data_IF_121447561775
#
_entry.id   IF_121447561775
#
_cell.length_a   1.000
_cell.length_b   1.000
_cell.length_c   1.000
_cell.angle_alpha   90.00
_cell.angle_beta   90.00
_cell.angle_gamma   90.00
#
_symmetry.space_group_name_H-M   'P 1'
#
loop_
_entity.id
_entity.type
_entity.pdbx_description
1 polymer ?
#
# COMPACT_ATOMS: atom_id res chain seq x y z
N UNK A 1 28.60 3.44 -27.14
CA UNK A 1 28.91 3.73 -25.53
C UNK A 1 27.31 4.03 -24.54
N UNK A 2 26.51 3.00 -24.38
CA UNK A 2 25.12 3.19 -23.70
C UNK A 2 25.06 3.94 -22.58
N UNK A 3 24.56 4.99 -22.35
CA UNK A 3 24.40 6.02 -20.87
C UNK A 3 23.40 5.01 -20.03
N UNK A 4 23.77 4.28 -18.89
CA UNK A 4 23.86 4.25 -17.83
C UNK A 4 22.72 4.88 -17.50
N UNK A 5 21.39 4.03 -17.37
CA UNK A 5 20.25 5.12 -16.99
C UNK A 5 20.81 5.27 -15.20
N UNK A 6 20.17 6.68 -14.88
CA UNK A 6 20.51 7.00 -13.61
C UNK A 6 20.14 5.90 -12.95
N UNK A 7 20.77 5.66 -11.79
CA UNK A 7 20.72 4.75 -10.75
C UNK A 7 19.21 5.54 -9.66
N UNK A 8 18.39 5.34 -9.68
CA UNK A 8 16.99 5.69 -9.04
C UNK A 8 17.60 5.95 -7.62
N UNK A 9 17.12 7.12 -7.18
CA UNK A 9 17.92 7.20 -5.52
C UNK A 9 16.52 7.32 -5.02
N UNK A 10 17.19 6.26 -3.52
CA UNK A 10 16.18 5.66 -2.72
C UNK A 10 16.09 6.23 -1.50
N UNK A 11 15.08 6.43 -0.66
CA UNK A 11 14.21 7.31 0.20
C UNK A 11 14.42 6.37 1.26
N UNK A 12 14.04 4.90 0.89
CA UNK A 12 14.30 3.71 2.00
C UNK A 12 14.89 2.71 1.37
N UNK A 13 15.80 2.47 2.00
CA UNK A 13 16.90 0.93 0.97
C UNK A 13 16.82 -0.20 2.92
N UNK A 14 16.57 -1.26 2.32
CA UNK A 14 16.95 -2.67 3.16
C UNK A 14 17.34 -3.64 2.71
N UNK A 15 18.24 -4.31 3.54
CA UNK A 15 19.06 -5.59 2.82
C UNK A 15 19.18 -6.51 4.34
N UNK A 16 18.27 -7.44 3.80
CA UNK A 16 18.04 -9.01 4.76
C UNK A 16 17.40 -8.34 6.24
N UNK A 17 16.57 -7.27 5.97
CA UNK A 17 16.29 -6.94 7.28
C UNK A 17 15.25 -7.83 7.90
N UNK A 18 15.63 -8.23 9.31
CA UNK A 18 14.85 -9.20 10.29
C UNK A 18 14.96 -8.87 11.49
N UNK A 19 13.93 -9.72 12.17
CA UNK A 19 13.65 -9.20 13.35
C UNK A 19 12.73 -10.78 13.93
N UNK A 20 13.69 -11.02 15.21
CA UNK A 20 13.09 -12.37 15.72
C UNK A 20 12.59 -11.36 17.63
N UNK A 21 11.43 -12.40 18.14
CA UNK A 21 10.95 -12.20 19.20
C UNK A 21 10.73 -12.97 20.01
N UNK A 22 11.75 -13.68 20.69
CA UNK A 22 12.06 -14.83 21.02
C UNK A 22 11.46 -16.26 19.98
N UNK A 23 10.82 -16.74 20.11
CA UNK A 23 10.83 -18.20 19.43
C UNK A 23 9.89 -17.31 17.56
N UNK A 24 9.45 -16.16 17.85
CA UNK A 24 8.76 -15.60 16.49
C UNK A 24 9.54 -14.97 16.11
N UNK A 25 9.41 -15.08 14.82
CA UNK A 25 10.19 -14.63 13.32
C UNK A 25 9.47 -13.38 12.76
N UNK A 26 9.22 -12.16 13.19
CA UNK A 26 8.54 -11.18 12.90
C UNK A 26 8.54 -10.52 11.36
N UNK A 27 9.57 -10.02 11.00
CA UNK A 27 10.44 -9.67 10.26
C UNK A 27 11.93 -10.61 9.58
N UNK A 28 11.43 -11.30 8.45
CA UNK A 28 12.14 -11.99 7.75
C UNK A 28 12.83 -12.06 6.76
N UNK A 29 14.22 -11.21 6.18
CA UNK A 29 15.36 -10.93 5.13
C UNK A 29 14.39 -10.17 3.93
N UNK A 30 13.96 -9.24 4.75
CA UNK A 30 13.10 -7.91 4.18
C UNK A 30 14.31 -7.19 3.23
N UNK A 31 14.21 -6.99 2.11
CA UNK A 31 14.52 -6.31 0.49
C UNK A 31 14.15 -5.32 0.53
N UNK A 32 13.56 -4.08 0.90
CA UNK A 32 12.46 -3.06 0.75
C UNK A 32 13.41 -1.83 -0.28
N UNK A 33 13.20 -1.19 -1.16
CA UNK A 33 13.32 -0.52 -2.07
C UNK A 33 12.31 0.60 -2.37
N UNK A 34 12.42 2.07 -1.95
CA UNK A 34 11.58 2.81 -1.98
C UNK A 34 12.44 4.62 -2.52
N UNK A 35 11.76 4.63 -4.13
CA UNK A 35 12.16 5.53 -5.03
C UNK A 35 11.98 6.75 -4.12
N UNK A 36 12.70 7.54 -4.06
CA UNK A 36 12.66 9.30 -4.09
C UNK A 36 11.47 9.85 -4.68
N UNK A 37 10.39 10.89 -4.11
CA UNK A 37 9.71 11.38 -4.46
C UNK A 37 8.06 10.82 -5.00
N UNK A 38 8.25 8.75 -4.47
CA UNK A 38 7.34 8.46 -4.59
C UNK A 38 6.14 8.30 -3.72
N UNK A 39 4.83 7.53 -3.77
CA UNK A 39 4.23 7.43 -3.25
C UNK A 39 3.95 6.28 -2.96
N UNK A 40 4.70 5.41 -1.91
CA UNK A 40 4.72 3.98 -1.56
C UNK A 40 4.04 3.21 -0.79
N UNK A 41 3.24 2.41 -1.00
CA UNK A 41 2.24 1.41 -0.51
C UNK A 41 3.15 0.14 0.37
N UNK A 42 2.94 0.29 1.20
CA UNK A 42 3.31 -0.93 2.03
C UNK A 42 2.07 -1.94 2.72
N UNK A 43 1.83 -3.12 2.02
CA UNK A 43 0.61 -3.94 1.95
C UNK A 43 0.49 -5.33 2.57
N UNK A 44 -0.11 -5.91 3.49
CA UNK A 44 -0.30 -6.78 3.77
C UNK A 44 -1.16 -7.31 4.82
N UNK A 45 -1.58 -8.17 4.97
CA UNK A 45 -2.76 -8.78 6.51
C UNK A 45 -2.20 -8.09 7.85
N UNK A 46 -2.73 -8.44 8.43
CA UNK A 46 -2.55 -8.06 9.98
C UNK A 46 -1.29 -8.97 10.19
N UNK A 47 -0.34 -8.41 11.38
CA UNK A 47 0.12 -9.59 11.67
C UNK A 47 1.58 -9.94 10.49
N UNK A 48 1.53 -9.48 9.52
CA UNK A 48 2.45 -9.67 8.27
C UNK A 48 4.10 -8.72 8.83
N UNK A 49 3.76 -8.14 9.72
CA UNK A 49 5.21 -7.63 9.89
C UNK A 49 5.22 -6.24 9.60
N UNK A 50 4.59 -5.57 9.30
CA UNK A 50 4.62 -4.09 8.39
C UNK A 50 5.10 -3.04 9.53
N UNK A 51 4.20 -2.98 10.80
CA UNK A 51 4.80 -2.05 11.46
C UNK A 51 5.80 -2.39 12.39
N UNK A 52 6.29 -4.08 12.60
CA UNK A 52 7.53 -4.13 12.67
C UNK A 52 8.73 -3.97 12.25
N UNK A 53 8.49 -3.67 10.98
CA UNK A 53 9.56 -3.02 9.81
C UNK A 53 9.48 -1.79 9.79
N UNK A 54 8.51 -0.77 10.03
CA UNK A 54 8.13 0.56 10.01
C UNK A 54 9.17 0.81 11.72
N UNK A 55 8.81 0.30 12.72
CA UNK A 55 9.69 0.40 14.38
C UNK A 55 11.17 0.31 13.96
N UNK A 56 11.37 -0.64 12.85
CA UNK A 56 13.08 -0.72 12.66
C UNK A 56 13.72 0.05 11.93
N UNK A 57 13.07 0.42 10.98
CA UNK A 57 13.39 1.73 9.67
C UNK A 57 13.70 2.90 10.50
N UNK A 58 12.83 3.51 11.72
CA UNK A 58 12.62 4.23 12.63
C UNK A 58 13.95 4.63 13.79
N UNK A 59 14.63 3.11 14.04
CA UNK A 59 15.20 3.01 14.85
C UNK A 59 14.55 2.36 16.66
N UNK A 60 12.91 2.57 16.59
CA UNK A 60 12.24 2.36 17.36
C UNK A 60 12.55 1.00 17.92
N UNK A 61 13.61 -0.03 17.06
CA UNK A 61 13.48 -1.21 17.67
C UNK A 61 14.97 -1.54 16.84
N UNK A 62 15.65 -2.48 17.38
CA UNK A 62 16.70 -3.10 17.17
C UNK A 62 16.19 -3.81 16.03
N UNK A 63 17.31 -4.18 14.52
CA UNK A 63 17.22 -5.37 14.22
C UNK A 63 17.87 -6.67 14.87
N UNK A 64 17.56 -7.95 14.23
CA UNK A 64 18.26 -8.72 14.72
C UNK A 64 19.33 -9.57 13.55
N UNK A 65 19.14 -8.83 12.22
CA UNK A 65 19.81 -9.00 11.30
C UNK A 65 19.75 -8.04 10.20
N UNK A 66 20.17 -8.09 9.12
CA UNK A 66 20.44 -6.78 7.73
C UNK A 66 20.77 -5.98 8.27
N UNK A 67 19.95 -4.34 6.99
CA UNK A 67 20.75 -3.05 7.46
C UNK A 67 19.47 -2.41 7.21
N UNK A 68 19.25 -1.20 7.39
CA UNK A 68 18.61 -0.16 7.05
C UNK A 68 18.91 1.17 6.60
N UNK A 69 19.09 1.78 5.43
CA UNK A 69 19.07 2.89 4.74
C UNK A 69 17.93 3.87 5.32
N UNK A 70 18.23 5.21 5.43
CA UNK A 70 17.18 6.31 5.59
C UNK A 70 17.51 7.68 4.41
N UNK A 71 17.23 7.83 3.38
CA UNK A 71 17.96 9.51 3.08
C UNK A 71 19.41 9.45 2.98
N UNK A 72 19.56 7.71 2.27
CA UNK A 72 21.43 7.13 1.84
C UNK A 72 21.83 6.85 3.25
N UNK A 73 21.60 6.94 4.19
CA UNK A 73 22.30 7.31 5.97
C UNK A 73 21.96 5.89 6.29
N UNK A 74 22.77 5.57 6.83
CA UNK A 74 22.85 4.14 7.40
C UNK A 74 21.96 4.21 8.80
N UNK A 75 20.94 3.20 9.56
CA UNK A 75 20.37 3.27 10.18
C UNK A 75 20.98 2.28 11.86
N UNK A 76 20.96 2.57 12.52
CA UNK A 76 21.06 3.41 13.54
C UNK A 76 22.18 4.87 13.73
N UNK A 77 23.01 4.22 12.86
CA UNK A 77 24.01 5.04 12.90
C UNK A 77 24.31 6.57 12.80
N UNK A 78 22.84 6.94 11.78
CA UNK A 78 23.23 8.36 11.33
C UNK A 78 21.34 8.67 12.33
N UNK A 79 21.02 8.33 12.98
CA UNK A 79 19.71 8.72 13.47
C UNK A 79 19.41 10.11 13.44
N UNK A 80 20.37 10.69 14.27
CA UNK A 80 20.15 12.34 14.52
C UNK A 80 20.32 13.37 13.65
N UNK A 81 20.99 12.73 12.68
CA UNK A 81 20.85 13.47 11.08
C UNK A 81 19.86 13.58 10.18
N UNK A 82 19.37 11.78 10.18
CA UNK A 82 18.38 11.53 9.58
C UNK A 82 16.87 11.79 9.96
N UNK A 83 16.56 11.74 11.63
CA UNK A 83 15.13 11.63 11.68
C UNK A 83 14.45 12.99 11.93
N UNK A 84 15.52 14.46 12.07
CA UNK A 84 14.83 15.62 11.82
C UNK A 84 14.47 15.88 10.65
N UNK A 85 14.28 15.27 9.34
CA UNK A 85 13.99 15.22 7.87
C UNK A 85 12.93 14.16 7.39
N UNK A 86 12.47 13.15 8.88
CA UNK A 86 11.23 12.08 8.77
C UNK A 86 10.17 12.66 9.47
N UNK A 87 9.21 12.89 8.78
CA UNK A 87 7.99 13.01 9.64
C UNK A 87 7.15 11.64 9.48
N UNK A 88 7.06 11.01 11.08
CA UNK A 88 6.32 9.69 11.24
C UNK A 88 5.30 9.97 11.96
N UNK A 89 4.34 8.90 11.57
CA UNK A 89 2.94 8.55 12.32
C UNK A 89 3.04 6.91 12.61
N UNK A 90 3.56 6.49 13.78
CA UNK A 90 3.08 4.98 13.86
C UNK A 90 2.69 4.80 15.20
N UNK A 91 1.29 3.47 15.10
CA UNK A 91 0.28 3.28 15.92
C UNK A 91 -0.59 4.20 16.53
N UNK A 92 -1.19 5.24 15.36
CA UNK A 92 -1.60 5.74 15.97
C UNK A 92 -0.86 7.49 16.95
N UNK A 93 -2.28 8.17 16.69
CA UNK A 93 -1.56 9.64 17.52
C UNK A 93 -2.01 9.66 19.20
N UNK A 94 -0.88 9.76 20.13
CA UNK A 94 -0.67 10.08 21.16
C UNK A 94 -0.02 11.05 21.37
N UNK A 95 -2.03 11.53 22.09
CA UNK A 95 -1.93 13.39 22.45
C UNK A 95 -2.72 13.42 23.53
N UNK A 96 -2.48 14.18 24.23
CA UNK A 96 -2.70 14.63 25.42
C UNK A 96 -3.87 14.89 25.58
N UNK A 97 -5.23 14.55 26.17
CA UNK A 97 -6.22 14.67 25.45
C UNK A 97 -6.79 16.15 25.99
N UNK A 98 -6.69 16.94 26.99
CA UNK A 98 -7.21 18.05 27.34
C UNK A 98 -6.56 18.60 27.19
N UNK A 99 -5.56 18.64 26.63
CA UNK A 99 -4.80 20.01 25.83
C UNK A 99 -5.66 20.41 24.39
N UNK A 100 -5.65 21.42 23.73
CA UNK A 100 -5.94 21.82 22.44
C UNK A 100 -5.42 21.08 21.09
N UNK A 101 -5.81 21.35 20.33
CA UNK A 101 -4.72 20.69 18.84
C UNK A 101 -3.30 21.21 18.80
N UNK A 102 -3.79 22.66 18.47
CA UNK A 102 -2.55 23.47 19.01
C UNK A 102 -1.49 23.04 19.91
N UNK A 103 -2.15 23.33 21.31
CA UNK A 103 -1.60 22.90 22.42
C UNK A 103 -0.95 21.81 22.30
N UNK A 104 -1.38 20.88 21.78
CA UNK A 104 -0.26 19.66 21.70
C UNK A 104 0.41 20.01 20.54
N UNK A 105 0.47 20.39 19.31
CA UNK A 105 1.54 20.32 17.94
C UNK A 105 2.59 21.26 19.27
N UNK A 106 1.97 22.63 19.38
CA UNK A 106 3.35 23.84 20.07
C UNK A 106 4.01 22.61 21.10
N UNK A 107 3.84 21.80 21.71
CA UNK A 107 4.64 20.75 22.87
C UNK A 107 5.48 20.21 22.27
N UNK A 108 4.94 19.28 20.80
CA UNK A 108 6.03 18.54 20.07
C UNK A 108 6.71 19.29 19.18
N UNK A 109 6.37 20.74 18.84
CA UNK A 109 7.33 21.45 18.63
C UNK A 109 8.46 21.56 19.06
N UNK A 110 8.09 22.11 20.49
CA UNK A 110 8.81 22.77 21.51
C UNK A 110 9.79 21.75 21.76
N UNK A 111 9.64 19.93 21.84
CA UNK A 111 10.63 18.86 21.92
C UNK A 111 11.72 18.74 21.30
N UNK A 112 11.76 19.19 19.44
CA UNK A 112 12.20 19.04 18.35
C UNK A 112 13.84 20.42 18.83
N UNK A 113 15.09 19.86 18.90
CA UNK A 113 16.29 20.69 19.19
C UNK A 113 16.47 21.40 17.93
N UNK A 114 16.21 20.72 16.98
CA UNK A 114 16.45 21.66 15.52
C UNK A 114 15.88 22.19 14.19
N UNK A 115 15.13 22.91 15.18
CA UNK A 115 13.78 24.17 14.35
C UNK A 115 13.75 25.61 15.98
N UNK A 116 13.88 26.75 15.15
CA UNK A 116 13.73 27.63 15.93
C UNK A 116 12.42 28.25 16.23
N UNK A 117 12.85 28.63 17.58
CA UNK A 117 11.47 28.49 18.57
C UNK A 117 10.87 29.82 17.83
N UNK A 118 11.52 31.06 16.88
CA UNK A 118 10.60 32.30 16.83
C UNK A 118 9.73 31.48 15.98
N UNK A 119 9.82 30.39 15.17
CA UNK A 119 8.94 30.07 14.25
C UNK A 119 7.61 29.48 14.06
N UNK A 120 7.47 28.86 15.54
CA UNK A 120 7.10 27.49 16.09
C UNK A 120 5.53 28.45 16.11
N UNK A 121 5.01 29.18 16.07
CA UNK A 121 3.49 29.44 15.58
C UNK A 121 3.29 28.96 14.41
N UNK A 122 3.83 29.81 13.24
CA UNK A 122 4.04 29.57 12.06
C UNK A 122 3.95 28.16 11.71
N UNK A 123 4.62 27.58 12.24
CA UNK A 123 4.99 25.76 12.01
C UNK A 123 3.79 25.80 12.24
N UNK A 124 3.25 25.43 13.40
CA UNK A 124 1.90 24.86 14.02
C UNK A 124 0.95 25.47 13.24
N UNK A 125 0.51 26.67 13.23
CA UNK A 125 -0.42 26.98 12.15
C UNK A 125 -0.79 26.43 10.61
N UNK A 126 0.83 26.13 10.08
CA UNK A 126 1.11 25.83 8.78
C UNK A 126 0.59 24.01 8.54
N UNK A 127 1.14 23.52 9.80
CA UNK A 127 0.77 22.14 9.86
C UNK A 127 -0.50 21.88 10.45
N UNK A 128 -1.36 22.51 11.09
CA UNK A 128 -2.99 22.75 10.87
C UNK A 128 -4.08 22.99 9.72
N UNK A 129 -3.29 23.78 9.18
CA UNK A 129 -3.64 24.18 7.33
C UNK A 129 -4.16 23.27 6.66
N UNK A 130 -2.80 22.11 6.38
CA UNK A 130 -2.54 21.57 5.31
C UNK A 130 -3.49 20.54 5.87
N UNK A 131 -3.89 20.17 6.94
CA UNK A 131 -4.79 19.10 7.46
C UNK A 131 -6.33 19.48 7.27
N UNK A 132 -6.65 20.90 7.64
CA UNK A 132 -7.97 21.24 7.49
C UNK A 132 -8.46 21.40 8.89
N UNK A 133 -7.05 21.34 10.00
CA UNK A 133 -8.05 21.46 11.17
C UNK A 133 -7.92 22.82 12.09
N UNK A 134 -7.40 23.83 11.37
CA UNK A 134 -7.62 25.02 11.43
C UNK A 134 -8.80 25.57 12.62
N UNK A 135 -10.00 24.97 11.73
CA UNK A 135 -11.36 25.55 12.91
C UNK A 135 -11.29 24.65 14.25
N UNK A 136 -10.65 23.46 14.20
CA UNK A 136 -10.73 23.08 15.37
C UNK A 136 -9.57 23.07 16.89
N UNK A 137 -8.58 24.04 16.03
CA UNK A 137 -7.25 24.16 17.02
C UNK A 137 -6.96 24.06 18.46
N UNK A 138 -8.36 24.92 18.59
CA UNK A 138 -8.62 25.49 20.02
C UNK A 138 -9.26 24.21 20.59
N UNK A 139 -9.69 23.21 20.08
CA UNK A 139 -10.80 22.49 20.60
C UNK A 139 -9.81 21.62 21.38
N UNK A 140 -10.24 20.88 22.47
CA UNK A 140 -9.27 19.77 23.16
C UNK A 140 -9.21 18.24 22.45
N UNK A 141 -8.00 17.83 22.06
CA UNK A 141 -8.19 16.41 21.31
C UNK A 141 -9.15 15.57 21.98
N UNK A 142 -9.55 15.35 23.44
CA UNK A 142 -10.38 14.29 23.56
C UNK A 142 -11.79 14.79 22.99
N UNK A 143 -12.20 15.72 22.46
CA UNK A 143 -13.80 15.85 21.43
C UNK A 143 -13.44 15.70 20.24
N UNK A 144 -11.72 15.30 20.02
CA UNK A 144 -11.74 15.14 18.68
C UNK A 144 -12.21 13.46 18.19
N UNK A 145 -12.67 13.77 16.84
CA UNK A 145 -13.22 12.71 16.48
C UNK A 145 -11.46 11.55 15.70
N UNK A 146 -12.14 10.37 15.71
CA UNK A 146 -10.35 9.54 14.83
C UNK A 146 -10.22 10.03 13.70
N UNK A 147 -10.66 10.54 12.73
CA UNK A 147 -10.20 11.15 11.83
C UNK A 147 -9.35 12.77 11.61
N UNK A 148 -10.03 13.23 13.13
CA UNK A 148 -9.06 14.50 13.43
C UNK A 148 -8.03 14.19 14.20
N UNK A 149 -7.98 13.45 14.92
CA UNK A 149 -6.84 12.90 15.26
C UNK A 149 -5.83 12.04 14.88
N UNK A 150 -6.02 11.51 13.84
CA UNK A 150 -5.44 10.64 12.32
C UNK A 150 -4.69 11.83 11.84
N UNK A 151 -5.84 12.77 11.47
CA UNK A 151 -5.01 14.28 10.76
C UNK A 151 -3.95 15.60 11.63
N UNK A 152 -3.97 15.60 12.68
CA UNK A 152 -3.19 15.73 14.10
C UNK A 152 -2.17 15.35 13.82
N UNK A 153 -2.01 13.80 13.93
CA UNK A 153 -0.93 13.08 13.97
C UNK A 153 -0.25 13.06 12.85
N UNK A 154 -0.95 13.62 11.50
CA UNK A 154 0.11 13.89 10.57
C UNK A 154 0.21 15.01 10.49
N UNK A 155 -0.17 16.11 11.00
CA UNK A 155 0.11 17.44 11.27
C UNK A 155 1.23 17.45 12.17
N UNK A 156 1.40 16.88 13.26
CA UNK A 156 3.24 16.08 13.98
C UNK A 156 3.76 16.11 13.21
N UNK A 157 3.78 14.93 12.10
CA UNK A 157 4.76 14.75 10.91
C UNK A 157 5.41 15.86 10.33
N UNK A 158 4.51 16.74 9.64
CA UNK A 158 4.52 18.58 8.85
C UNK A 158 5.40 19.32 9.67
N UNK A 159 5.46 19.26 11.41
CA UNK A 159 5.72 20.60 11.71
C UNK A 159 7.14 21.12 11.20
N UNK A 160 8.16 20.29 11.14
CA UNK A 160 9.40 21.07 10.17
C UNK A 160 9.19 20.34 8.52
N UNK A 161 9.95 20.85 7.52
CA UNK A 161 10.11 20.41 5.93
C UNK A 161 10.63 18.91 6.33
N UNK A 162 10.04 18.29 5.60
CA UNK A 162 10.36 16.42 5.21
C UNK A 162 10.42 15.97 3.84
N UNK A 163 11.52 15.36 4.00
CA UNK A 163 12.24 14.42 2.33
C UNK A 163 11.42 13.78 2.53
N UNK A 164 11.01 12.34 3.84
CA UNK A 164 10.40 11.23 3.96
C UNK A 164 9.11 11.51 5.04
N UNK A 165 8.33 10.93 4.87
CA UNK A 165 6.99 10.62 5.47
C UNK A 165 6.59 9.25 5.81
N UNK A 166 6.55 8.81 6.80
CA UNK A 166 5.94 7.12 7.47
C UNK A 166 5.15 7.64 8.02
N UNK A 167 3.87 6.55 7.27
CA UNK A 167 2.30 6.60 7.76
C UNK A 167 1.97 5.23 8.55
N UNK A 168 2.03 4.69 9.41
CA UNK A 168 1.47 3.66 9.05
C UNK A 168 0.09 3.60 9.68
N UNK A 169 -0.62 2.55 8.78
CA UNK A 169 -2.47 2.78 8.63
C UNK A 169 -3.24 4.03 9.16
N UNK A 170 -2.88 5.03 7.81
CA UNK A 170 -3.01 5.95 8.68
C UNK A 170 -4.77 6.44 8.20
N UNK A 171 -5.31 5.72 7.19
CA UNK A 171 -7.18 5.36 7.39
C UNK A 171 -7.52 4.54 7.96
N UNK A 172 -6.81 3.87 8.80
CA UNK A 172 -7.08 2.65 9.83
C UNK A 172 -8.78 3.20 10.47
N UNK A 173 -9.88 2.62 10.34
CA UNK A 173 -11.23 3.10 11.71
C UNK A 173 -11.68 4.47 10.98
N UNK A 174 -11.20 5.08 9.99
CA UNK A 174 -12.12 6.49 9.23
C UNK A 174 -13.09 6.20 8.47
N UNK A 175 -14.18 6.96 8.34
CA UNK A 175 -15.08 6.81 8.30
C UNK A 175 -14.93 7.30 6.05
N UNK A 176 -16.06 6.76 5.10
CA UNK A 176 -15.70 6.89 3.99
C UNK A 176 -14.92 8.93 3.62
N UNK A 177 -15.40 9.65 4.37
CA UNK A 177 -14.95 11.04 4.26
C UNK A 177 -13.73 11.32 4.74
N UNK A 178 -13.75 11.24 5.99
CA UNK A 178 -12.05 10.97 6.36
C UNK A 178 -10.95 10.28 5.81
N UNK A 179 -11.48 9.09 4.98
CA UNK A 179 -10.40 8.11 4.52
C UNK A 179 -9.90 9.03 3.32
N UNK A 180 -10.61 10.11 2.40
CA UNK A 180 -10.91 10.83 1.32
C UNK A 180 -9.68 11.63 1.45
N UNK A 181 -9.69 12.92 2.20
CA UNK A 181 -9.45 13.69 3.37
C UNK A 181 -7.70 13.16 3.20
N UNK A 182 -7.62 12.19 3.72
CA UNK A 182 -6.10 11.43 4.39
C UNK A 182 -5.42 11.47 2.97
N UNK A 183 -6.21 10.52 1.96
CA UNK A 183 -5.93 9.86 0.70
C UNK A 183 -5.76 11.86 -0.19
N UNK A 184 -6.00 12.47 -0.07
CA UNK A 184 -6.00 14.32 -0.57
C UNK A 184 -5.00 14.61 -0.10
N UNK A 185 -4.73 14.44 1.25
CA UNK A 185 -3.67 15.12 1.94
C UNK A 185 -2.19 14.29 1.68
N UNK A 186 -2.64 13.50 1.32
CA UNK A 186 -1.08 11.91 0.86
C UNK A 186 -0.41 12.87 -0.40
N UNK A 187 -1.51 12.99 -1.60
CA UNK A 187 -1.02 13.24 -2.67
C UNK A 187 -0.87 14.89 -2.92
N UNK A 188 -1.02 15.51 -1.77
CA UNK A 188 -0.78 16.77 -2.02
C UNK A 188 0.79 16.65 -1.52
N UNK A 189 1.40 16.37 -0.46
CA UNK A 189 2.41 15.89 0.11
C UNK A 189 3.84 15.42 -0.76
N UNK A 190 3.48 14.55 -1.45
CA UNK A 190 3.61 13.64 -2.41
C UNK A 190 4.04 15.20 -3.99
N UNK A 191 2.95 15.76 -4.26
CA UNK A 191 2.99 16.81 -5.30
C UNK A 191 4.00 17.59 -4.86
N UNK A 192 4.59 17.93 -3.52
CA UNK A 192 5.19 18.84 -3.21
C UNK A 192 6.84 18.32 -2.82
N UNK A 193 7.06 17.60 -2.95
CA UNK A 193 7.97 16.51 -3.55
C UNK A 193 8.60 15.83 -2.37
N UNK A 194 7.67 15.61 -1.54
CA UNK A 194 8.20 14.25 -0.62
C UNK A 194 8.25 13.31 -0.70
N UNK A 195 8.62 12.02 -0.11
CA UNK A 195 8.51 10.30 -0.45
C UNK A 195 7.41 10.15 0.60
N UNK A 196 6.38 9.50 0.09
CA UNK A 196 5.24 9.42 1.22
C UNK A 196 5.05 7.44 1.03
N UNK A 197 5.62 7.16 2.47
CA UNK A 197 5.85 5.82 2.25
C UNK A 197 4.34 5.38 3.78
N UNK A 198 3.52 4.28 2.77
CA UNK A 198 1.94 4.44 3.57
C UNK A 198 1.59 2.91 4.01
N UNK A 199 2.22 2.26 5.21
CA UNK A 199 1.17 1.00 5.08
C UNK A 199 -0.18 1.01 5.13
N UNK A 200 -0.83 -0.18 4.40
CA UNK A 200 -1.99 -0.31 4.70
C UNK A 200 -2.27 -2.00 4.67
N UNK A 201 -3.35 -2.35 5.22
CA UNK A 201 -4.04 -3.70 4.69
C UNK A 201 -5.23 -3.71 3.45
N UNK A 202 -5.53 -2.88 3.08
CA UNK A 202 -6.64 -2.30 2.30
C UNK A 202 -5.76 -2.17 0.95
N UNK A 203 -5.91 -3.22 0.32
CA UNK A 203 -5.31 -2.86 -1.74
C UNK A 203 -5.96 -1.53 -2.20
N UNK A 204 -7.49 -1.68 -1.77
CA UNK A 204 -8.11 -0.39 -2.73
C UNK A 204 -7.36 0.57 -2.17
N UNK A 205 -6.72 0.76 -1.77
CA UNK A 205 -6.05 2.33 -0.67
C UNK A 205 -5.15 2.81 -1.71
N UNK A 206 -4.37 1.37 -1.35
CA UNK A 206 -3.14 1.77 -1.93
C UNK A 206 -2.89 1.75 -3.34
N UNK A 207 -4.40 1.06 -4.44
CA UNK A 207 -4.43 0.99 -5.92
C UNK A 207 -4.82 3.00 -6.31
N UNK A 208 -5.50 3.19 -5.13
CA UNK A 208 -5.60 5.11 -5.38
C UNK A 208 -4.79 5.65 -5.22
N UNK A 209 -3.90 5.91 -4.64
CA UNK A 209 -3.13 6.55 -3.90
C UNK A 209 -1.53 6.58 -4.59
N UNK A 210 -1.21 5.40 -4.47
CA UNK A 210 0.58 4.67 -4.54
C UNK A 210 0.67 5.07 -6.10
N UNK A 211 2.19 5.21 -6.25
CA UNK A 211 2.50 4.60 -7.40
C UNK A 211 3.71 3.43 -7.28
N UNK A 212 4.19 3.35 -6.13
CA UNK A 212 4.76 1.81 -5.99
C UNK A 212 4.22 1.24 -4.44
N UNK A 213 4.15 0.09 -4.65
CA UNK A 213 4.25 -1.24 -3.58
C UNK A 213 4.39 -1.91 -3.48
N UNK A 214 4.51 -2.38 -2.06
CA UNK A 214 5.54 -3.57 -1.76
C UNK A 214 4.20 -4.32 -1.06
N UNK A 215 4.65 -6.33 -1.19
CA UNK A 215 3.21 -6.87 -0.54
C UNK A 215 4.39 -7.44 0.38
N UNK A 216 3.94 -7.61 1.81
CA UNK A 216 4.17 -8.08 2.87
C UNK A 216 3.31 -9.66 3.10
N UNK A 217 4.25 -11.09 3.13
CA UNK A 217 3.22 -11.73 3.74
C UNK A 217 3.91 -12.62 4.83
N UNK A 218 3.57 -12.61 6.12
CA UNK A 218 4.57 -13.71 7.47
C UNK A 218 6.06 -13.22 7.55
N UNK A 219 6.02 -12.19 7.73
CA UNK A 219 7.59 -11.40 7.66
C UNK A 219 8.16 -11.21 6.67
N UNK A 220 7.96 -12.00 5.24
CA UNK A 220 8.31 -12.04 4.43
C UNK A 220 7.71 -10.40 3.24
N UNK A 221 8.64 -10.07 2.25
CA UNK A 221 8.75 -9.35 0.83
C UNK A 221 8.12 -10.27 -0.01
N UNK A 222 7.03 -10.40 -0.50
CA UNK A 222 6.18 -11.27 -1.50
C UNK A 222 6.99 -10.82 -2.88
N UNK A 223 6.83 -9.72 -3.37
CA UNK A 223 6.71 -8.63 -4.18
C UNK A 223 6.88 -7.16 -3.83
N UNK A 224 7.38 -6.44 -5.09
CA UNK A 224 7.45 -5.34 -4.86
C UNK A 224 7.96 -4.58 -6.48
N UNK A 225 7.59 -3.21 -6.87
CA UNK A 225 7.70 -2.47 -7.67
C UNK A 225 6.60 -1.88 -8.00
N UNK A 226 6.79 -1.01 -9.37
CA UNK A 226 5.02 -0.28 -9.35
C UNK A 226 3.66 -0.67 -9.67
N UNK A 227 3.18 0.02 -9.48
CA UNK A 227 1.85 -0.58 -9.61
C UNK A 227 1.47 -1.13 -10.91
N UNK A 228 1.83 -0.82 -11.56
CA UNK A 228 1.90 -1.61 -13.54
C UNK A 228 2.65 -2.25 -13.54
N UNK A 229 3.46 -2.64 -13.09
CA UNK A 229 4.56 -4.09 -12.78
C UNK A 229 3.83 -5.40 -11.80
N UNK A 230 2.97 -4.35 -10.65
CA UNK A 230 2.66 -5.66 -9.84
C UNK A 230 1.25 -5.91 -10.74
N UNK A 231 0.51 -5.37 -11.49
CA UNK A 231 -0.57 -5.73 -12.35
C UNK A 231 0.01 -6.31 -13.45
N UNK A 232 0.66 -5.91 -14.05
CA UNK A 232 1.44 -7.33 -15.65
C UNK A 232 2.34 -8.51 -15.29
N UNK A 233 2.47 -8.89 -13.80
CA UNK A 233 2.65 -9.68 -13.57
C UNK A 233 1.84 -11.21 -12.97
N UNK A 234 0.71 -10.76 -13.66
CA UNK A 234 -0.87 -11.95 -13.81
C UNK A 234 -1.21 -12.53 -15.09
N UNK A 235 -1.32 -14.09 -15.48
CA UNK A 235 -1.71 -13.76 -16.24
C UNK A 235 -3.18 -13.48 -16.78
N UNK A 236 -3.07 -12.77 -17.72
CA UNK A 236 -4.59 -12.31 -18.28
C UNK A 236 -5.48 -13.60 -18.32
N UNK A 237 -6.31 -13.41 -17.79
CA UNK A 237 -7.78 -14.20 -18.05
C UNK A 237 -8.66 -14.14 -18.78
N UNK A 238 -9.49 -15.07 -19.66
CA UNK A 238 -11.14 -15.02 -20.12
C UNK A 238 -12.27 -15.61 -19.20
N UNK A 239 -12.98 -14.85 -18.95
CA UNK A 239 -13.94 -14.65 -18.19
C UNK A 239 -15.25 -15.19 -18.90
N UNK A 240 -15.59 -16.35 -18.96
CA UNK A 240 -17.17 -16.88 -19.39
C UNK A 240 -18.34 -17.10 -18.95
N UNK A 241 -19.55 -16.54 -19.01
CA UNK A 241 -20.86 -16.47 -18.21
C UNK A 241 -21.32 -17.30 -19.06
N UNK A 242 -22.36 -18.87 -18.77
CA UNK A 242 -22.64 -19.53 -19.54
C UNK A 242 -23.27 -20.53 -18.67
N UNK A 243 -24.71 -20.47 -19.05
CA UNK A 243 -25.50 -21.95 -18.53
C UNK A 243 -24.89 -23.15 -18.99
N UNK A 244 -24.22 -23.49 -19.65
CA UNK A 244 -23.56 -24.56 -20.26
C UNK A 244 -22.36 -25.22 -19.72
N UNK A 245 -21.69 -24.62 -18.85
CA UNK A 245 -20.70 -24.73 -18.19
C UNK A 245 -19.78 -25.95 -18.27
N UNK A 246 -19.82 -27.08 -19.14
CA UNK A 246 -19.62 -28.54 -19.08
C UNK A 246 -19.11 -28.74 -20.43
N UNK A 247 -19.94 -28.39 -21.36
CA UNK A 247 -19.69 -28.10 -22.70
C UNK A 247 -18.25 -26.67 -23.23
N UNK A 248 -19.06 -25.62 -22.15
CA UNK A 248 -17.63 -24.80 -22.24
C UNK A 248 -16.26 -25.38 -22.00
N UNK A 249 -16.23 -25.99 -20.95
CA UNK A 249 -14.99 -25.83 -20.10
C UNK A 249 -14.62 -27.16 -21.03
N UNK A 250 -14.77 -27.89 -21.73
CA UNK A 250 -14.64 -28.69 -22.75
C UNK A 250 -13.72 -28.37 -24.14
N UNK A 251 -14.44 -26.86 -24.77
CA UNK A 251 -14.59 -26.35 -25.45
C UNK A 251 -12.91 -25.33 -25.19
N UNK A 252 -12.92 -24.92 -23.93
CA UNK A 252 -11.74 -24.14 -23.55
C UNK A 252 -10.38 -25.09 -23.74
N UNK A 253 -10.84 -26.41 -23.03
CA UNK A 253 -9.54 -27.23 -22.95
C UNK A 253 -9.27 -27.72 -24.09
N UNK A 254 -9.81 -27.91 -25.30
CA UNK A 254 -9.61 -28.02 -26.72
C UNK A 254 -8.52 -27.18 -27.16
N UNK A 255 -8.57 -25.57 -26.89
CA UNK A 255 -7.93 -24.54 -27.29
C UNK A 255 -6.97 -24.63 -26.36
N UNK A 256 -6.20 -25.44 -25.43
CA UNK A 256 -5.61 -25.66 -24.46
C UNK A 256 -5.64 -24.77 -23.42
N UNK A 257 -6.81 -24.16 -22.67
CA UNK A 257 -6.96 -23.34 -21.54
C UNK A 257 -7.90 -24.08 -20.92
N UNK A 258 -7.34 -23.75 -19.72
CA UNK A 258 -7.69 -24.80 -18.56
C UNK A 258 -8.37 -24.15 -17.48
N UNK A 259 -9.94 -24.33 -17.75
CA UNK A 259 -11.19 -23.55 -17.30
C UNK A 259 -11.06 -23.99 -15.67
N UNK A 260 -11.02 -23.21 -14.84
CA UNK A 260 -11.90 -23.35 -13.41
C UNK A 260 -13.10 -22.83 -13.23
N UNK A 261 -13.91 -23.18 -12.45
CA UNK A 261 -15.22 -22.77 -12.21
C UNK A 261 -14.89 -21.54 -10.91
N UNK A 262 -15.60 -20.18 -11.23
CA UNK A 262 -15.21 -19.46 -9.94
C UNK A 262 -16.17 -19.46 -8.99
N UNK A 263 -16.18 -19.17 -7.78
CA UNK A 263 -16.78 -19.19 -6.98
C UNK A 263 -17.84 -17.21 -6.77
N UNK A 264 -18.36 -17.37 -7.97
CA UNK A 264 -19.28 -15.88 -8.26
C UNK A 264 -20.39 -16.28 -7.97
N UNK A 265 -20.98 -15.36 -7.21
CA UNK A 265 -22.54 -15.12 -6.55
C UNK A 265 -23.52 -15.86 -7.40
N UNK A 266 -24.32 -16.47 -7.35
CA UNK A 266 -25.74 -16.43 -8.45
C UNK A 266 -26.44 -15.73 -8.85
N UNK A 267 -25.78 -15.81 -10.54
CA UNK A 267 -26.41 -14.40 -10.81
C UNK A 267 -27.78 -14.80 -11.90
N UNK A 268 -28.99 -13.53 -11.30
CA UNK A 268 -30.18 -13.64 -11.80
C UNK A 268 -30.06 -14.39 -13.21
N UNK A 269 -31.05 -15.22 -13.30
CA UNK A 269 -31.30 -15.72 -14.79
C UNK A 269 -30.01 -17.49 -14.79
N UNK A 270 -29.58 -17.87 -13.53
CA UNK A 270 -28.91 -18.93 -13.95
C UNK A 270 -27.83 -19.23 -15.11
N UNK A 271 -26.12 -19.30 -14.23
CA UNK A 271 -25.27 -19.36 -15.42
C UNK A 271 -24.48 -19.55 -14.08
N UNK A 272 -22.97 -20.22 -14.38
CA UNK A 272 -21.89 -20.72 -14.16
C UNK A 272 -20.86 -19.20 -14.71
N UNK A 273 -19.52 -19.16 -14.06
CA UNK A 273 -18.48 -18.24 -14.50
C UNK A 273 -17.02 -19.50 -14.73
N UNK A 274 -16.62 -19.38 -15.76
CA UNK A 274 -15.43 -19.98 -15.84
C UNK A 274 -14.84 -19.28 -16.34
N UNK A 275 -13.19 -19.37 -15.23
CA UNK A 275 -11.96 -18.76 -16.09
C UNK A 275 -11.19 -19.43 -16.45
N UNK A 276 -10.49 -19.28 -17.37
CA UNK A 276 -8.98 -19.53 -17.84
C UNK A 276 -8.08 -18.50 -18.18
N UNK A 277 -6.76 -18.89 -17.88
CA UNK A 277 -5.86 -18.27 -17.87
C UNK A 277 -5.14 -18.23 -19.64
N UNK A 278 -4.97 -16.77 -20.35
CA UNK A 278 -4.76 -16.57 -21.51
C UNK A 278 -3.28 -16.68 -21.48
N UNK A 279 -2.05 -17.81 -22.16
CA UNK A 279 -1.04 -17.41 -21.82
C UNK A 279 -0.58 -15.89 -22.55
N UNK A 280 0.42 -15.74 -22.01
CA UNK A 280 1.54 -14.57 -22.57
C UNK A 280 1.32 -14.51 -24.40
N UNK A 281 1.21 -13.29 -24.87
CA UNK A 281 1.62 -12.86 -26.29
C UNK A 281 2.87 -13.25 -27.05
N UNK A 282 3.42 -13.95 -26.29
CA UNK A 282 5.04 -13.97 -26.76
C UNK A 282 5.54 -15.69 -27.52
N UNK A 283 4.34 -16.20 -28.26
CA UNK A 283 4.80 -17.44 -28.62
C UNK A 283 3.71 -18.09 -29.42
N UNK A 284 4.02 -18.94 -30.41
CA UNK A 284 3.23 -19.65 -31.81
C UNK A 284 2.10 -20.32 -31.02
N UNK A 285 1.34 -20.04 -29.99
CA UNK A 285 0.06 -20.56 -29.61
C UNK A 285 -0.65 -19.70 -28.88
N UNK A 286 -0.83 -18.18 -28.97
CA UNK A 286 -1.58 -17.45 -28.42
C UNK A 286 -2.85 -17.83 -28.93
N UNK A 287 -3.79 -17.79 -28.15
CA UNK A 287 -5.46 -18.10 -29.07
C UNK A 287 -5.97 -16.85 -28.46
N UNK A 288 -6.40 -16.37 -29.77
CA UNK A 288 -6.76 -14.63 -29.86
C UNK A 288 -8.78 -15.00 -29.22
N UNK A 289 -8.77 -14.24 -28.25
CA UNK A 289 -10.31 -13.67 -27.63
C UNK A 289 -11.08 -14.32 -28.46
N UNK A 290 -11.16 -13.71 -29.66
CA UNK A 290 -12.14 -13.53 -30.46
C UNK A 290 -12.39 -15.30 -31.00
N UNK A 291 -10.83 -15.90 -31.17
CA UNK A 291 -11.26 -17.14 -31.89
C UNK A 291 -11.37 -18.07 -30.69
N UNK A 292 -12.00 -17.75 -29.56
CA UNK A 292 -12.43 -18.84 -28.39
C UNK A 292 -13.75 -18.28 -28.48
N UNK A 293 -14.41 -17.26 -28.38
CA UNK A 293 -15.81 -16.93 -28.43
C UNK A 293 -16.15 -17.49 -29.75
N UNK A 294 -15.84 -17.49 -30.91
CA UNK A 294 -16.26 -18.22 -32.10
C UNK A 294 -16.24 -19.83 -32.01
N UNK A 295 -15.19 -20.39 -31.05
CA UNK A 295 -14.97 -22.18 -31.12
C UNK A 295 -16.70 -21.92 -29.91
N UNK A 296 -16.46 -21.30 -28.89
CA UNK A 296 -17.88 -21.65 -27.76
C UNK A 296 -18.46 -21.48 -28.75
N UNK A 297 -19.36 -20.65 -29.49
CA UNK A 297 -20.62 -20.79 -30.34
C UNK A 297 -20.64 -21.79 -31.28
N UNK A 298 -19.68 -21.92 -32.13
CA UNK A 298 -19.70 -23.44 -33.41
C UNK A 298 -20.16 -24.30 -31.86
N UNK A 299 -19.90 -24.52 -31.26
CA UNK A 299 -20.27 -26.23 -30.11
C UNK A 299 -21.49 -25.93 -29.62
N UNK A 300 -21.94 -24.32 -29.37
CA UNK A 300 -23.30 -24.60 -29.19
C UNK A 300 -23.76 -24.01 -27.58
N UNK A 301 -22.87 -23.34 -27.17
CA UNK A 301 -22.36 -22.83 -26.30
C UNK A 301 -23.18 -21.41 -26.15
N UNK A 302 -24.11 -21.42 -24.86
CA UNK A 302 -25.35 -20.28 -25.13
C UNK A 302 -23.92 -19.44 -24.21
N UNK A 303 -23.42 -18.48 -24.59
CA UNK A 303 -22.48 -17.37 -24.10
C UNK A 303 -23.02 -16.03 -23.94
N UNK A 304 -23.41 -16.15 -22.85
CA UNK A 304 -24.09 -14.86 -21.98
C UNK A 304 -23.34 -13.49 -21.26
N UNK A 305 -21.83 -13.39 -21.36
CA UNK A 305 -21.16 -12.88 -21.19
C UNK A 305 -19.55 -13.69 -21.76
N UNK A 306 -19.22 -12.74 -22.26
CA UNK A 306 -17.19 -12.95 -22.36
C UNK A 306 -16.76 -11.46 -22.68
N UNK A 307 -15.11 -11.42 -21.23
CA UNK A 307 -14.72 -10.97 -20.92
C UNK A 307 -12.97 -11.40 -20.87
N UNK A 308 -12.26 -10.29 -21.49
CA UNK A 308 -10.87 -10.65 -20.84
C UNK A 308 -10.66 -9.67 -19.73
N UNK A 309 -10.10 -10.23 -18.47
CA UNK A 309 -9.72 -9.97 -17.81
C UNK A 309 -8.02 -9.65 -17.02
N UNK A 310 -7.48 -8.81 -16.65
CA UNK A 310 -6.32 -8.92 -16.54
C UNK A 310 -6.63 -9.11 -15.16
N UNK A 311 -5.99 -10.16 -14.40
CA UNK A 311 -5.67 -11.00 -13.12
C UNK A 311 -5.21 -9.08 -11.78
N UNK A 312 -6.46 -9.26 -11.02
CA UNK A 312 -6.57 -7.82 -10.75
C UNK A 312 -5.73 -8.18 -9.39
N UNK A 313 -4.83 -6.72 -9.06
CA UNK A 313 -4.07 -7.01 -8.23
C UNK A 313 -4.13 -7.36 -6.83
N UNK A 314 -6.04 -7.39 -6.26
CA UNK A 314 -6.41 -8.56 -5.39
C UNK A 314 -5.86 -10.28 -5.67
N UNK A 315 -6.51 -10.91 -6.90
CA UNK A 315 -6.23 -12.11 -7.43
C UNK A 315 -4.56 -12.45 -6.83
N UNK A 316 -3.86 -11.92 -7.20
CA UNK A 316 -2.24 -11.76 -7.17
C UNK A 316 -2.16 -11.54 -5.97
N UNK A 317 -2.83 -10.70 -5.00
CA UNK A 317 -2.29 -10.67 -3.20
C UNK A 317 -2.91 -12.05 -2.89
N UNK A 318 -3.95 -12.80 -3.01
CA UNK A 318 -4.76 -13.51 -2.41
C UNK A 318 -3.88 -14.61 -3.05
N UNK A 319 -3.46 -14.69 -3.89
CA UNK A 319 -2.17 -15.73 -4.21
C UNK A 319 -0.80 -16.24 -3.84
N UNK A 320 -0.38 -14.66 -3.97
CA UNK A 320 1.13 -14.43 -2.84
C UNK A 320 1.06 -14.76 -1.56
N UNK A 321 -0.58 -14.63 -0.60
CA UNK A 321 -0.32 -14.42 0.20
C UNK A 321 -1.28 -15.57 1.25
N UNK A 322 -2.22 -15.97 0.24
CA UNK A 322 -2.68 -17.41 0.65
C UNK A 322 -4.07 -16.77 2.07
N UNK A 323 -4.22 -15.70 1.53
CA UNK A 323 -5.52 -14.87 2.43
C UNK A 323 -6.18 -13.80 1.97
N UNK A 324 -7.55 -13.94 1.64
CA UNK A 324 -8.14 -12.85 0.97
C UNK A 324 -8.06 -11.37 2.03
N UNK A 325 -8.22 -10.39 1.43
CA UNK A 325 -8.35 -8.88 2.81
C UNK A 325 -9.44 -8.91 3.04
N UNK A 326 -10.36 -9.82 3.23
CA UNK A 326 -11.75 -9.32 3.97
C UNK A 326 -11.85 -10.77 4.79
N UNK A 327 -10.94 -11.51 5.63
CA UNK A 327 -11.84 -11.96 7.19
C UNK A 327 -12.04 -10.17 8.12
N UNK A 328 -12.66 -9.85 8.07
CA UNK A 328 -13.36 -9.04 8.94
C UNK A 328 -14.17 -10.24 9.72
N UNK A 329 -13.75 -10.62 11.16
CA UNK A 329 -13.99 -11.40 12.13
C UNK A 329 -14.57 -9.94 13.20
#
# INVERSE_FOLDING_TARGET
MTAAAPATELSIETTGLSKRFGHQLAVDGVDLAVPTGSVFGFLGPNGSGKTTTIRLMLGLAAPTGGSVRLLGEEMPRQLHGVLPRVGALVEGPAFYPFLSGAANLHRFDAADPHVPAATRKARVQSALERVGLTHAADKKVRAYSLGMKQRLGIANALLAPRDLLILDEPTNGLDPQGTREVRSLVRSLAADGATVFVSSHLLAEVEQICTHAAIMSAGRLVAQGTLAELRQGGQARIRVLTPDAGTAAAVLARLGLSAATGSGSAIPGGGEVLYAPLPAAAGNGAVAPEAVVAALVAAGVRVRGFATEQVSLEDRFVALTGEGFDVVQ
#
